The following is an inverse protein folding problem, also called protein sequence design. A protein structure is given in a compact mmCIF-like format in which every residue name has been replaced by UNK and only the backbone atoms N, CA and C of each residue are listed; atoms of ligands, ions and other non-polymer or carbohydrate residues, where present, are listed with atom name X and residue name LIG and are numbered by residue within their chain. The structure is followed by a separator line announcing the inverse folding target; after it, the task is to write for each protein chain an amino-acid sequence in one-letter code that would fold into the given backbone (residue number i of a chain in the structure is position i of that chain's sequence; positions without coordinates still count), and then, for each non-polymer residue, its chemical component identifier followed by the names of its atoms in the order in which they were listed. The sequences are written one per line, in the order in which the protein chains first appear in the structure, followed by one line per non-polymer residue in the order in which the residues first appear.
data_IF_615237216490
#
_entry.id   IF_615237216490
#
_cell.length_a   1.000
_cell.length_b   1.000
_cell.length_c   1.000
_cell.angle_alpha   90.00
_cell.angle_beta   90.00
_cell.angle_gamma   90.00
#
_symmetry.space_group_name_H-M   'P 1'
#
loop_
_entity.id
_entity.type
_entity.pdbx_description
1 polymer ?
#
# COMPACT_ATOMS: atom_id res chain seq x y z
N UNK A 1 -7.66 -27.32 2.13
CA UNK A 1 -7.86 -25.45 2.15
C UNK A 1 -7.56 -25.08 3.40
N UNK A 2 -7.71 -24.99 4.49
CA UNK A 2 -6.83 -23.78 5.22
C UNK A 2 -5.03 -23.78 5.36
N UNK A 3 -4.91 -25.17 5.55
CA UNK A 3 -3.49 -25.45 5.84
C UNK A 3 -2.89 -24.97 4.19
N UNK A 4 -3.53 -25.35 3.30
CA UNK A 4 -2.90 -25.12 1.69
C UNK A 4 -2.26 -23.33 2.05
N UNK A 5 -3.91 -22.82 2.19
CA UNK A 5 -4.03 -21.28 1.69
C UNK A 5 -2.38 -20.82 3.04
N UNK A 6 -2.66 -20.96 4.36
CA UNK A 6 -1.32 -20.65 4.85
C UNK A 6 -0.25 -20.77 4.45
N UNK A 7 0.11 -22.06 3.49
CA UNK A 7 1.49 -22.13 3.06
C UNK A 7 1.55 -21.28 2.06
N UNK A 8 0.74 -20.55 1.32
CA UNK A 8 0.72 -18.88 0.58
C UNK A 8 1.08 -18.33 1.06
N UNK A 9 1.59 -18.15 2.40
CA UNK A 9 1.63 -16.98 3.33
C UNK A 9 2.82 -16.05 3.04
N UNK A 10 3.04 -15.09 3.58
CA UNK A 10 4.47 -14.43 3.54
C UNK A 10 4.70 -14.43 4.72
N UNK A 11 4.03 -14.62 5.77
CA UNK A 11 4.13 -14.87 7.55
C UNK A 11 2.68 -14.31 7.99
N UNK A 12 2.28 -15.59 8.95
CA UNK A 12 1.60 -15.58 9.35
C UNK A 12 1.42 -14.30 10.46
N UNK A 13 2.75 -13.24 11.02
CA UNK A 13 2.76 -12.48 12.00
C UNK A 13 2.26 -11.10 11.24
N UNK A 14 2.22 -11.27 9.54
CA UNK A 14 2.11 -9.30 9.15
C UNK A 14 1.04 -9.64 8.30
N UNK A 15 0.40 -10.98 7.94
CA UNK A 15 -1.13 -11.18 7.61
C UNK A 15 -1.99 -10.30 8.04
N UNK A 16 -3.09 -9.70 7.47
CA UNK A 16 -3.92 -8.71 8.12
C UNK A 16 -5.07 -9.60 8.15
N UNK A 17 -5.95 -9.23 9.46
CA UNK A 17 -6.92 -10.31 9.49
C UNK A 17 -8.17 -10.68 8.42
N UNK A 18 -8.13 -9.59 7.97
CA UNK A 18 -9.40 -9.19 7.18
C UNK A 18 -8.72 -10.33 5.49
N UNK A 19 -7.51 -9.95 5.33
CA UNK A 19 -6.98 -10.63 4.09
C UNK A 19 -6.85 -12.38 4.75
N UNK A 20 -6.52 -12.42 5.71
CA UNK A 20 -6.48 -14.28 6.64
C UNK A 20 -8.16 -14.85 6.00
N UNK A 21 -8.95 -14.05 6.56
CA UNK A 21 -10.51 -14.73 6.11
C UNK A 21 -11.26 -14.55 5.15
N UNK A 22 -10.60 -13.30 4.59
CA UNK A 22 -11.59 -13.11 3.33
C UNK A 22 -10.98 -12.88 2.01
N UNK A 23 -9.50 -12.21 1.86
CA UNK A 23 -8.89 -11.85 0.82
C UNK A 23 -8.05 -13.33 0.23
N UNK A 24 -7.15 -13.77 0.92
CA UNK A 24 -6.39 -14.87 0.97
C UNK A 24 -7.73 -16.01 0.14
N UNK A 25 -8.34 -16.64 1.14
CA UNK A 25 -9.07 -17.44 0.75
C UNK A 25 -9.21 -17.89 -0.72
N UNK A 26 -10.53 -16.41 -0.76
CA UNK A 26 -10.78 -16.31 -2.73
C UNK A 26 -10.09 -16.24 -3.38
N UNK A 27 -8.49 -15.45 -3.12
CA UNK A 27 -7.43 -14.93 -4.00
C UNK A 27 -6.90 -16.53 -4.16
N UNK A 28 -7.09 -17.75 -3.51
CA UNK A 28 -6.34 -19.13 -3.65
C UNK A 28 -7.76 -19.94 -4.04
N UNK A 29 -8.85 -19.58 -4.42
CA UNK A 29 -9.98 -20.11 -5.57
C UNK A 29 -9.13 -19.75 -6.68
N UNK A 30 -8.73 -18.42 -6.92
CA UNK A 30 -8.50 -17.66 -8.43
C UNK A 30 -7.18 -18.16 -8.35
N UNK A 31 -6.10 -18.44 -7.74
CA UNK A 31 -5.22 -19.01 -7.79
C UNK A 31 -5.11 -20.26 -8.95
N UNK A 32 -5.84 -21.13 -7.82
CA UNK A 32 -5.81 -22.34 -8.85
C UNK A 32 -6.62 -22.18 -9.77
N UNK A 33 -7.93 -22.15 -9.78
CA UNK A 33 -8.20 -21.71 -11.51
C UNK A 33 -7.16 -21.14 -12.49
N UNK A 34 -6.66 -20.20 -12.00
CA UNK A 34 -5.49 -19.87 -13.59
C UNK A 34 -4.48 -20.78 -13.32
N UNK A 35 -3.73 -21.36 -12.43
CA UNK A 35 -3.16 -22.55 -12.18
C UNK A 35 -3.48 -23.55 -13.54
N UNK A 36 -4.71 -24.09 -12.98
CA UNK A 36 -5.35 -25.27 -14.03
C UNK A 36 -5.51 -24.76 -15.92
N UNK A 37 -5.81 -23.64 -15.69
CA UNK A 37 -5.61 -22.68 -17.50
C UNK A 37 -3.86 -22.53 -17.77
N UNK A 38 -2.94 -22.68 -17.08
CA UNK A 38 -1.75 -22.56 -17.40
C UNK A 38 -1.53 -21.02 -17.18
N UNK A 39 -1.84 -20.24 -16.67
CA UNK A 39 -1.81 -18.49 -17.02
C UNK A 39 -0.51 -18.29 -16.03
N UNK A 40 0.11 -17.40 -16.43
CA UNK A 40 1.20 -16.74 -16.05
C UNK A 40 0.44 -15.71 -15.17
N UNK A 41 0.84 -15.59 -13.74
CA UNK A 41 0.81 -14.97 -12.72
C UNK A 41 1.70 -13.33 -13.27
N UNK A 42 2.02 -13.00 -14.16
CA UNK A 42 1.72 -11.65 -14.24
C UNK A 42 0.56 -11.18 -15.33
N UNK A 43 0.44 -12.28 -15.93
CA UNK A 43 -1.14 -11.74 -16.90
C UNK A 43 -2.43 -11.76 -15.75
N UNK A 44 -2.47 -12.20 -14.46
CA UNK A 44 -2.85 -12.03 -13.56
C UNK A 44 -3.10 -10.81 -12.66
N UNK A 45 -1.96 -10.13 -12.75
CA UNK A 45 -1.48 -9.00 -11.69
C UNK A 45 -2.05 -8.08 -12.60
N UNK A 46 -1.86 -7.49 -14.64
CA UNK A 46 -2.43 -7.06 -15.53
C UNK A 46 -4.16 -6.81 -15.57
N UNK A 47 -4.80 -8.16 -15.49
CA UNK A 47 -5.93 -8.33 -15.14
C UNK A 47 -6.63 -7.21 -14.11
N UNK A 48 -5.78 -7.90 -12.91
CA UNK A 48 -6.49 -6.97 -11.51
C UNK A 48 -6.58 -5.52 -11.66
N UNK A 49 -4.74 -4.59 -12.54
CA UNK A 49 -4.93 -3.74 -12.74
C UNK A 49 -6.23 -3.22 -13.62
N UNK A 50 -6.34 -4.00 -15.00
CA UNK A 50 -7.64 -3.62 -15.68
C UNK A 50 -9.09 -3.47 -14.81
N UNK A 51 -9.30 -4.38 -14.53
CA UNK A 51 -10.52 -4.11 -13.34
C UNK A 51 -10.12 -2.98 -12.13
N UNK A 52 -9.33 -3.23 -11.82
CA UNK A 52 -9.24 -1.89 -10.66
C UNK A 52 -9.31 -0.33 -10.98
N UNK A 53 -8.53 0.14 -12.44
CA UNK A 53 -8.70 1.07 -13.14
C UNK A 53 -10.40 1.28 -13.43
N UNK A 54 -10.94 0.25 -13.41
CA UNK A 54 -12.60 0.10 -14.62
C UNK A 54 -13.34 0.42 -13.45
N UNK A 55 -13.11 0.60 -11.85
CA UNK A 55 -13.76 0.62 -10.56
C UNK A 55 -13.73 2.50 -10.97
N UNK A 56 -13.12 3.25 -10.93
CA UNK A 56 -12.56 4.54 -11.08
C UNK A 56 -14.12 5.08 -12.40
N UNK A 57 -14.29 4.34 -12.97
CA UNK A 57 -15.32 4.79 -14.16
C UNK A 57 -16.70 4.86 -13.22
N UNK A 58 -16.75 3.89 -12.33
CA UNK A 58 -18.63 3.98 -11.85
C UNK A 58 -18.20 4.77 -10.64
N UNK A 59 -17.09 5.09 -9.70
CA UNK A 59 -16.82 6.02 -8.87
C UNK A 59 -16.95 7.38 -9.54
N UNK A 60 -16.56 7.64 -10.62
CA UNK A 60 -16.81 9.20 -10.81
C UNK A 60 -18.35 9.37 -11.46
N UNK A 61 -19.54 8.28 -11.66
CA UNK A 61 -20.62 8.31 -12.01
C UNK A 61 -21.73 7.80 -10.94
N UNK A 62 -21.12 7.87 -9.67
CA UNK A 62 -21.94 7.10 -8.25
C UNK A 62 -22.29 8.59 -8.04
N UNK A 63 -22.59 9.33 -7.78
CA UNK A 63 -23.37 10.50 -7.09
C UNK A 63 -25.27 9.90 -7.19
N UNK A 64 -25.34 9.87 -6.33
CA UNK A 64 -26.91 9.13 -6.01
C UNK A 64 -27.72 10.22 -5.49
N UNK A 65 -27.49 11.46 -4.66
CA UNK A 65 -28.01 13.14 -3.70
C UNK A 65 -28.53 13.62 -5.06
N UNK A 66 -28.11 13.23 -6.68
CA UNK A 66 -28.82 13.93 -6.98
C UNK A 66 -30.12 12.94 -8.23
N UNK A 67 -31.11 13.47 -7.90
CA UNK A 67 -32.95 12.84 -8.12
C UNK A 67 -32.24 11.16 -8.70
N UNK A 68 -31.19 10.49 -9.41
CA UNK A 68 -31.09 9.19 -9.65
C UNK A 68 -30.17 8.23 -9.18
N UNK A 69 -31.74 7.52 -9.07
CA UNK A 69 -30.86 6.04 -7.63
C UNK A 69 -29.73 5.16 -8.69
N UNK A 70 -29.45 5.57 -10.14
CA UNK A 70 -28.51 4.57 -10.72
C UNK A 70 -26.98 4.92 -10.01
N UNK A 71 -26.59 6.36 -9.45
CA UNK A 71 -25.73 6.37 -8.58
C UNK A 71 -25.32 5.31 -7.39
N UNK A 72 -26.23 5.24 -6.72
CA UNK A 72 -25.59 3.97 -5.54
C UNK A 72 -25.42 2.47 -6.10
N UNK A 73 -26.47 2.28 -7.18
CA UNK A 73 -25.52 0.83 -8.09
C UNK A 73 -24.20 1.48 -8.42
N UNK A 74 -24.35 2.03 -9.70
CA UNK A 74 -22.83 2.55 -9.65
C UNK A 74 -21.61 2.22 -8.77
N UNK A 75 -22.05 2.83 -7.49
CA UNK A 75 -20.75 2.93 -6.18
C UNK A 75 -21.32 1.04 -6.44
N UNK A 76 -22.00 0.56 -6.09
CA UNK A 76 -21.86 -0.49 -5.58
C UNK A 76 -20.88 -1.64 -6.46
N UNK A 77 -21.39 -1.29 -8.03
CA UNK A 77 -20.76 -1.89 -8.98
C UNK A 77 -19.06 -1.75 -9.32
N UNK A 78 -18.58 -0.60 -8.30
CA UNK A 78 -17.07 0.36 -8.44
C UNK A 78 -16.66 -0.61 -7.08
N UNK A 79 -17.56 -0.77 -6.36
CA UNK A 79 -17.02 -1.50 -4.71
C UNK A 79 -16.72 -2.86 -5.43
N UNK A 80 -17.63 -3.47 -6.19
CA UNK A 80 -17.26 -4.96 -6.52
C UNK A 80 -16.02 -5.28 -6.88
N UNK A 81 -16.21 -4.47 -8.20
CA UNK A 81 -14.87 -4.06 -9.14
C UNK A 81 -13.39 -4.27 -8.48
N UNK A 82 -13.41 -3.02 -7.47
CA UNK A 82 -12.15 -3.06 -6.77
C UNK A 82 -12.02 -3.91 -5.75
N UNK A 83 -12.92 -4.70 -5.14
CA UNK A 83 -12.84 -5.99 -4.23
C UNK A 83 -12.15 -6.90 -5.06
N UNK A 84 -12.91 -6.89 -6.64
CA UNK A 84 -12.89 -8.41 -7.26
C UNK A 84 -10.77 -8.13 -7.56
N UNK A 85 -10.64 -6.77 -8.01
CA UNK A 85 -9.13 -6.42 -8.58
C UNK A 85 -8.18 -6.75 -7.47
N UNK A 86 -8.51 -6.69 -5.98
CA UNK A 86 -8.19 -7.19 -4.78
C UNK A 86 -7.67 -8.73 -4.84
N UNK A 87 -8.93 -9.20 -4.85
CA UNK A 87 -8.30 -10.75 -5.00
C UNK A 87 -7.52 -11.09 -6.14
N UNK A 88 -7.79 -11.09 -7.44
CA UNK A 88 -6.87 -11.09 -8.35
C UNK A 88 -5.14 -10.97 -7.93
N UNK A 89 -4.98 -9.48 -7.48
CA UNK A 89 -3.84 -8.96 -6.68
C UNK A 89 -3.44 -10.22 -5.71
N UNK A 90 -4.26 -10.66 -4.91
CA UNK A 90 -4.33 -11.60 -3.76
C UNK A 90 -3.74 -12.89 -4.34
N UNK A 91 -4.00 -13.28 -5.61
CA UNK A 91 -3.96 -14.67 -6.04
C UNK A 91 -2.87 -14.55 -7.06
N UNK A 92 -2.29 -13.91 -8.07
CA UNK A 92 -1.09 -13.70 -8.78
C UNK A 92 0.16 -13.76 -7.63
N UNK A 93 0.34 -13.31 -6.59
CA UNK A 93 0.94 -13.80 -5.89
C UNK A 93 1.12 -15.18 -5.11
N UNK A 94 0.12 -15.64 -5.00
CA UNK A 94 -0.30 -16.91 -4.90
C UNK A 94 0.35 -18.03 -5.78
N UNK A 95 -0.63 -17.70 -6.80
CA UNK A 95 -0.12 -18.41 -7.78
C UNK A 95 1.53 -18.49 -8.51
N UNK A 96 2.28 -17.23 -8.28
CA UNK A 96 3.58 -17.02 -8.30
C UNK A 96 4.57 -18.54 -7.59
N UNK A 97 3.70 -18.36 -5.87
CA UNK A 97 4.29 -19.30 -5.37
C UNK A 97 4.14 -20.54 -5.56
N UNK A 98 3.06 -20.87 -5.63
CA UNK A 98 2.59 -21.93 -6.47
C UNK A 98 3.35 -22.99 -7.29
N UNK A 99 3.22 -21.80 -8.09
CA UNK A 99 4.53 -22.53 -9.64
C UNK A 99 5.59 -22.48 -9.94
N UNK A 100 6.24 -21.80 -8.66
CA UNK A 100 7.88 -21.39 -8.87
C UNK A 100 8.22 -20.25 -10.00
N UNK A 101 7.30 -19.73 -10.28
CA UNK A 101 7.09 -18.97 -11.33
C UNK A 101 7.43 -17.00 -11.21
N UNK A 102 8.03 -17.06 -10.29
CA UNK A 102 8.72 -15.60 -9.48
C UNK A 102 9.78 -15.04 -10.45
N UNK A 103 9.12 -13.34 -11.26
CA UNK A 103 9.38 -12.93 -11.91
C UNK A 103 10.38 -11.29 -11.67
N UNK A 104 10.70 -10.63 -11.84
CA UNK A 104 11.18 -9.58 -11.53
C UNK A 104 10.61 -8.42 -11.61
N UNK A 105 10.58 -8.42 -13.21
CA UNK A 105 8.61 -7.97 -14.03
C UNK A 105 7.41 -7.89 -13.03
N UNK A 106 7.55 -9.09 -12.60
CA UNK A 106 6.31 -9.25 -11.62
C UNK A 106 6.17 -8.57 -10.47
N UNK A 107 7.19 -8.63 -9.52
CA UNK A 107 7.15 -7.68 -8.23
C UNK A 107 7.43 -6.49 -8.44
N UNK A 108 8.15 -5.89 -9.71
CA UNK A 108 7.62 -4.46 -10.26
C UNK A 108 6.53 -4.09 -10.65
N UNK A 109 5.70 -5.25 -11.39
CA UNK A 109 4.62 -4.81 -11.61
C UNK A 109 3.13 -4.93 -10.51
N UNK A 110 3.25 -6.14 -9.16
CA UNK A 110 2.69 -5.59 -8.00
C UNK A 110 2.69 -4.43 -7.37
N UNK A 111 3.90 -4.11 -6.61
CA UNK A 111 4.50 -3.03 -5.97
C UNK A 111 3.68 -1.89 -6.87
N UNK A 112 3.67 -1.76 -8.53
CA UNK A 112 3.08 -0.54 -8.80
C UNK A 112 1.79 -0.82 -9.27
N UNK A 113 0.88 -1.82 -8.80
CA UNK A 113 -0.40 -1.89 -9.44
C UNK A 113 -1.20 -1.50 -8.12
N UNK A 114 -1.33 -1.05 -6.89
CA UNK A 114 -1.57 -0.05 -6.01
C UNK A 114 -1.59 1.00 -6.57
N UNK A 115 -0.63 1.71 -7.10
CA UNK A 115 -0.46 3.17 -7.72
C UNK A 115 -1.43 3.28 -8.93
N UNK A 116 -1.22 2.71 -9.79
CA UNK A 116 -1.86 2.73 -10.97
C UNK A 116 -3.02 2.31 -11.23
N UNK A 117 -3.79 1.88 -9.60
CA UNK A 117 -5.18 1.97 -9.77
C UNK A 117 -5.95 2.69 -9.12
N UNK A 118 -4.87 3.62 -8.09
CA UNK A 118 -5.63 4.35 -7.16
C UNK A 118 -5.83 5.99 -7.84
N UNK A 119 -4.48 6.26 -8.72
CA UNK A 119 -4.47 7.37 -9.05
C UNK A 119 -5.84 7.66 -10.16
N UNK A 120 -6.14 6.69 -11.08
CA UNK A 120 -7.20 6.86 -11.67
C UNK A 120 -8.58 7.19 -10.55
N UNK A 121 -8.77 6.24 -9.73
CA UNK A 121 -9.85 6.16 -8.62
C UNK A 121 -9.77 7.53 -7.98
N UNK A 122 -8.86 7.96 -7.64
CA UNK A 122 -8.45 9.80 -7.01
C UNK A 122 -9.13 10.73 -7.69
N UNK A 123 -8.59 10.22 -9.06
CA UNK A 123 -9.14 11.52 -10.09
C UNK A 123 -10.48 11.46 -10.55
N UNK A 124 -11.21 9.93 -10.35
CA UNK A 124 -12.73 10.21 -10.30
C UNK A 124 -13.60 10.75 -9.08
N UNK A 125 -12.82 10.41 -8.18
CA UNK A 125 -13.55 11.30 -6.92
C UNK A 125 -13.42 12.74 -7.24
N UNK A 126 -12.43 13.25 -7.79
CA UNK A 126 -12.20 14.71 -7.79
C UNK A 126 -13.43 15.47 -8.68
N UNK A 127 -13.32 14.38 -10.24
CA UNK A 127 -14.40 14.49 -10.65
C UNK A 127 -15.73 14.78 -10.48
N UNK A 128 -16.28 13.63 -9.82
CA UNK A 128 -17.41 13.32 -9.28
C UNK A 128 -17.54 14.27 -8.55
N UNK A 129 -16.98 15.33 -7.24
CA UNK A 129 -16.96 16.17 -6.79
C UNK A 129 -17.43 17.36 -7.52
N UNK A 130 -16.34 17.58 -8.45
CA UNK A 130 -16.61 18.95 -9.03
C UNK A 130 -18.08 18.80 -10.46
N UNK A 131 -18.43 17.56 -10.86
CA UNK A 131 -20.07 17.76 -11.09
C UNK A 131 -20.81 18.23 -10.22
N UNK A 132 -20.94 17.59 -9.43
CA UNK A 132 -21.86 17.98 -8.53
C UNK A 132 -21.53 18.76 -7.14
N UNK A 133 -21.09 19.87 -7.28
CA UNK A 133 -20.29 20.93 -6.32
C UNK A 133 -21.52 21.36 -5.61
N UNK A 134 -22.61 21.66 -6.48
CA UNK A 134 -23.63 22.71 -6.22
C UNK A 134 -24.60 22.44 -4.83
N UNK A 135 -24.23 21.10 -4.20
CA UNK A 135 -24.37 20.75 -2.79
C UNK A 135 -23.70 21.49 -1.85
N UNK A 136 -22.59 21.47 -2.27
CA UNK A 136 -21.55 21.82 -1.01
C UNK A 136 -21.33 23.09 -1.03
N UNK A 137 -21.82 23.61 -1.82
CA UNK A 137 -21.84 25.30 -1.97
C UNK A 137 -23.19 25.40 -1.16
N UNK A 138 -23.91 25.40 -1.62
CA UNK A 138 -25.59 25.25 -0.77
C UNK A 138 -24.98 24.74 0.68
N UNK A 139 -24.78 23.96 1.20
CA UNK A 139 -24.22 23.64 2.53
C UNK A 139 -23.47 25.07 3.23
N UNK A 140 -22.26 25.35 2.19
CA UNK A 140 -21.31 25.87 2.92
C UNK A 140 -21.65 27.67 2.65
N UNK A 141 -22.70 27.81 1.85
CA UNK A 141 -23.22 29.67 1.73
C UNK A 141 -22.73 30.23 0.32
N UNK A 142 -21.93 29.60 -0.36
CA UNK A 142 -21.05 29.50 -1.40
C UNK A 142 -22.01 29.75 -2.41
N UNK A 143 -21.85 31.29 -3.58
CA UNK A 143 -22.66 31.32 -4.80
C UNK A 143 -22.22 30.45 -5.69
N UNK A 144 -23.18 29.91 -6.23
CA UNK A 144 -23.03 28.97 -7.46
C UNK A 144 -22.09 29.84 -8.56
N UNK A 145 -21.59 29.55 -8.86
CA UNK A 145 -20.64 30.77 -9.60
C UNK A 145 -19.30 29.63 -10.58
N UNK A 146 -20.03 29.67 -12.05
CA UNK A 146 -18.23 29.01 -12.92
C UNK A 146 -16.95 29.59 -12.00
N UNK A 147 -16.66 30.26 -11.94
CA UNK A 147 -15.30 30.95 -10.95
C UNK A 147 -15.23 29.92 -9.57
N UNK A 148 -16.68 30.07 -8.86
CA UNK A 148 -16.33 29.21 -7.67
C UNK A 148 -16.46 27.71 -8.13
N UNK A 149 -16.76 27.28 -8.69
CA UNK A 149 -16.53 25.89 -9.09
C UNK A 149 -15.38 25.31 -9.92
N UNK A 150 -14.81 26.11 -10.54
CA UNK A 150 -13.35 26.10 -11.07
C UNK A 150 -12.15 26.06 -9.63
N UNK A 151 -12.64 27.14 -8.72
CA UNK A 151 -11.50 27.52 -7.58
C UNK A 151 -11.59 26.08 -7.12
N UNK A 152 -13.07 25.59 -6.45
CA UNK A 152 -13.50 24.21 -5.90
C UNK A 152 -12.94 22.72 -6.49
N UNK A 153 -12.51 23.05 -7.63
CA UNK A 153 -11.96 22.04 -8.26
C UNK A 153 -10.54 22.13 -8.16
N UNK A 154 -9.62 23.03 -8.18
CA UNK A 154 -8.47 23.38 -8.59
C UNK A 154 -8.12 23.10 -6.87
N UNK A 155 -8.73 23.31 -5.84
CA UNK A 155 -8.80 23.05 -4.42
C UNK A 155 -8.84 21.61 -4.13
N UNK A 156 -9.99 20.71 -4.49
CA UNK A 156 -9.90 19.42 -4.30
C UNK A 156 -8.83 18.72 -5.46
N UNK A 157 -8.07 19.01 -6.07
CA UNK A 157 -7.04 18.42 -7.44
C UNK A 157 -6.10 18.76 -6.54
N UNK A 158 -5.30 19.68 -5.71
CA UNK A 158 -4.60 19.97 -4.50
C UNK A 158 -4.72 19.16 -3.65
N UNK A 159 -6.03 19.11 -2.89
CA UNK A 159 -5.69 18.37 -2.16
C UNK A 159 -5.54 16.93 -2.28
N UNK A 160 -6.28 16.35 -3.48
CA UNK A 160 -5.81 15.26 -4.14
C UNK A 160 -5.14 14.55 -4.18
N UNK A 161 -3.73 15.43 -4.72
CA UNK A 161 -2.10 15.12 -5.27
C UNK A 161 -1.73 15.06 -3.63
N UNK A 162 -1.35 16.25 -2.94
CA UNK A 162 -1.10 16.14 -1.17
C UNK A 162 -1.56 14.68 -0.78
N UNK A 163 -2.96 14.33 -1.00
CA UNK A 163 -3.40 13.19 -0.21
C UNK A 163 -2.44 11.94 -1.02
N UNK A 164 -2.27 11.68 -1.86
CA UNK A 164 -2.27 10.44 -2.91
C UNK A 164 -0.56 10.46 -2.95
N UNK A 165 0.32 11.54 -3.51
CA UNK A 165 1.87 11.56 -3.68
C UNK A 165 2.44 11.80 -2.19
N UNK A 166 1.96 12.29 -1.02
CA UNK A 166 2.48 12.61 -0.09
C UNK A 166 2.45 11.90 0.98
N UNK A 167 0.73 11.75 1.21
CA UNK A 167 0.92 11.15 2.61
C UNK A 167 0.30 9.38 2.19
N UNK A 168 -0.26 9.28 1.39
CA UNK A 168 -0.56 7.81 0.85
C UNK A 168 0.63 6.97 0.60
N UNK A 169 1.10 7.82 -0.46
CA UNK A 169 2.52 6.84 -0.45
C UNK A 169 3.82 6.72 0.81
N UNK A 170 3.92 8.20 1.23
CA UNK A 170 4.76 8.16 2.48
C UNK A 170 4.10 7.21 3.82
N UNK A 171 2.35 6.74 3.88
CA UNK A 171 2.21 5.94 4.65
C UNK A 171 2.61 4.27 4.64
N UNK A 172 2.22 4.18 3.24
CA UNK A 172 2.42 2.76 2.84
C UNK A 172 3.62 2.24 2.70
N UNK A 173 4.77 3.41 2.29
CA UNK A 173 6.00 3.23 2.41
C UNK A 173 6.82 2.91 3.22
N UNK A 174 6.64 3.27 4.82
CA UNK A 174 6.52 3.57 6.07
C UNK A 174 6.11 2.11 6.75
N UNK A 175 4.83 1.50 6.49
CA UNK A 175 3.97 0.74 6.66
C UNK A 175 4.85 -0.67 6.24
N UNK A 176 5.00 -0.86 4.55
CA UNK A 176 5.86 -2.23 4.31
C UNK A 176 7.27 -1.72 4.91
N UNK A 177 7.99 -0.87 5.40
CA UNK A 177 9.52 -0.87 5.69
C UNK A 177 9.33 -1.83 7.25
N UNK A 178 8.36 -0.86 8.02
CA UNK A 178 7.92 -1.76 9.54
C UNK A 178 7.89 -3.41 9.16
N UNK A 179 7.19 -3.85 8.28
CA UNK A 179 6.62 -5.28 7.83
C UNK A 179 7.96 -5.80 7.39
N UNK A 180 8.81 -5.32 6.72
CA UNK A 180 10.22 -5.95 6.35
C UNK A 180 10.99 -5.99 7.59
N UNK A 181 10.94 -5.00 8.38
CA UNK A 181 11.92 -4.83 9.61
C UNK A 181 11.69 -5.91 10.68
N UNK A 182 10.53 -6.54 10.62
CA UNK A 182 9.76 -7.59 11.47
C UNK A 182 10.19 -8.85 10.51
N UNK A 183 10.10 -9.07 9.47
CA UNK A 183 10.20 -10.18 8.85
C UNK A 183 11.99 -10.43 8.58
N UNK A 184 12.59 -9.17 9.03
CA UNK A 184 14.28 -9.64 9.03
C UNK A 184 14.36 -10.21 10.36
N UNK A 185 14.13 -9.82 11.29
CA UNK A 185 14.31 -10.69 12.47
C UNK A 185 13.12 -12.30 12.61
N UNK A 186 12.38 -12.27 11.85
CA UNK A 186 11.41 -13.28 11.89
C UNK A 186 12.29 -14.66 11.23
N UNK A 187 12.95 -14.02 10.00
CA UNK A 187 13.31 -15.07 9.09
C UNK A 187 14.63 -15.03 8.99
N UNK A 188 15.16 -13.86 8.94
CA UNK A 188 16.46 -13.60 8.76
C UNK A 188 16.94 -12.69 7.09
N UNK A 189 18.04 -12.52 6.97
CA UNK A 189 18.12 -11.90 5.20
C UNK A 189 17.50 -12.66 4.14
N UNK A 190 17.90 -13.60 4.52
CA UNK A 190 16.54 -14.50 3.30
C UNK A 190 15.16 -14.20 2.99
N UNK A 191 14.68 -13.70 4.02
CA UNK A 191 12.89 -13.80 4.12
C UNK A 191 12.52 -12.52 4.21
N UNK A 192 13.59 -11.49 3.86
CA UNK A 192 13.26 -10.16 4.15
C UNK A 192 13.82 -9.27 3.39
N UNK A 193 12.89 -8.58 3.00
CA UNK A 193 13.40 -7.29 1.23
C UNK A 193 13.94 -5.90 1.76
N UNK A 194 14.89 -6.40 3.32
CA UNK A 194 15.81 -4.85 3.87
C UNK A 194 16.51 -4.79 2.86
N UNK A 195 16.67 -3.58 2.44
CA UNK A 195 17.44 -2.81 1.67
C UNK A 195 18.36 -1.71 2.10
N UNK A 196 19.50 -1.52 2.01
CA UNK A 196 20.46 -0.18 2.22
C UNK A 196 20.93 0.97 1.09
N UNK A 197 20.51 1.97 1.59
CA UNK A 197 20.20 2.89 0.64
C UNK A 197 21.82 3.26 -0.30
N UNK A 198 23.12 2.97 0.74
CA UNK A 198 24.13 3.12 0.63
C UNK A 198 24.70 2.06 -0.72
N UNK A 199 24.15 1.07 -0.17
CA UNK A 199 24.08 -0.55 -1.28
C UNK A 199 23.54 -0.33 -2.70
N UNK A 200 22.18 0.33 -2.75
CA UNK A 200 21.20 0.57 -3.68
C UNK A 200 22.09 1.74 -4.69
N UNK A 201 22.35 2.81 -3.93
CA UNK A 201 23.78 3.83 -4.41
C UNK A 201 24.56 3.61 -5.04
N UNK A 202 25.77 2.60 -4.60
CA UNK A 202 26.63 2.14 -5.53
C UNK A 202 26.10 1.42 -6.81
N UNK A 203 25.26 0.51 -6.72
CA UNK A 203 24.32 -0.06 -7.56
C UNK A 203 24.13 0.87 -8.80
N UNK A 204 23.38 2.10 -8.13
CA UNK A 204 22.89 2.96 -9.35
C UNK A 204 24.28 3.38 -9.78
N UNK A 205 25.18 4.05 -9.19
CA UNK A 205 26.48 4.58 -9.71
C UNK A 205 27.09 3.52 -10.86
N UNK A 206 27.14 2.29 -10.32
CA UNK A 206 27.92 1.30 -11.40
C UNK A 206 27.23 1.25 -12.59
N UNK A 207 25.83 1.71 -12.70
CA UNK A 207 24.85 1.19 -14.13
C UNK A 207 25.38 2.23 -15.19
N UNK A 208 25.82 1.87 -16.28
CA UNK A 208 26.11 3.00 -17.28
C UNK A 208 24.14 3.50 -17.86
N UNK A 209 24.17 4.80 -17.86
CA UNK A 209 22.75 5.06 -19.14
C UNK A 209 22.57 4.44 -20.28
N UNK A 210 23.55 4.32 -21.12
CA UNK A 210 23.27 3.39 -22.31
C UNK A 210 23.14 1.84 -22.58
N UNK A 211 22.25 2.05 -22.98
CA UNK A 211 21.09 0.74 -22.61
C UNK A 211 20.29 0.10 -21.41
N UNK A 212 20.72 1.02 -20.62
CA UNK A 212 20.07 0.61 -19.18
C UNK A 212 19.15 1.66 -18.46
N UNK A 213 18.56 2.53 -18.88
CA UNK A 213 18.28 4.34 -19.18
C UNK A 213 16.28 3.57 -18.18
N UNK A 214 15.65 2.79 -18.26
CA UNK A 214 14.86 2.24 -17.49
C UNK A 214 15.12 1.70 -16.08
N UNK A 215 15.97 1.00 -16.36
CA UNK A 215 16.37 0.42 -15.29
C UNK A 215 17.29 1.01 -14.24
N UNK A 216 18.10 2.08 -14.60
CA UNK A 216 18.70 2.70 -14.06
C UNK A 216 17.62 4.13 -13.49
N UNK A 217 16.59 4.58 -13.96
CA UNK A 217 15.89 5.88 -13.55
C UNK A 217 15.23 4.85 -12.42
N UNK A 218 14.41 3.50 -12.74
CA UNK A 218 13.68 2.79 -11.56
C UNK A 218 14.95 2.93 -10.51
N UNK A 219 15.83 2.36 -10.80
CA UNK A 219 17.11 2.07 -9.26
C UNK A 219 17.11 3.65 -8.65
N UNK A 220 17.60 4.88 -9.82
CA UNK A 220 17.46 6.23 -8.88
C UNK A 220 15.79 6.30 -7.44
N UNK A 221 14.74 5.83 -8.36
CA UNK A 221 13.27 5.92 -7.66
C UNK A 221 13.78 5.07 -6.19
N UNK A 222 14.13 4.22 -6.35
CA UNK A 222 14.19 2.99 -5.46
C UNK A 222 15.31 3.31 -4.11
N UNK A 223 16.13 4.01 -4.77
CA UNK A 223 17.49 4.66 -3.74
C UNK A 223 16.63 5.34 -3.17
N UNK A 224 15.99 6.47 -3.56
CA UNK A 224 15.27 7.48 -2.99
C UNK A 224 14.40 7.18 -2.08
N UNK A 225 13.32 6.15 -2.60
CA UNK A 225 12.53 5.24 -1.84
C UNK A 225 12.99 4.74 -0.05
N UNK A 226 14.12 3.77 -0.41
CA UNK A 226 15.01 3.68 0.63
C UNK A 226 15.14 4.51 2.06
N UNK A 227 16.10 5.73 1.19
CA UNK A 227 16.77 6.73 1.79
C UNK A 227 15.65 7.39 2.63
N UNK A 228 14.67 7.71 2.13
CA UNK A 228 13.13 8.23 2.89
C UNK A 228 12.79 7.30 3.93
N UNK A 229 13.03 5.66 3.73
CA UNK A 229 12.40 5.12 4.98
C UNK A 229 13.50 5.23 5.69
N UNK A 230 14.90 4.90 5.77
CA UNK A 230 15.74 5.18 6.47
C UNK A 230 15.64 6.48 7.53
N UNK A 231 15.71 7.76 6.89
CA UNK A 231 15.70 8.73 7.43
C UNK A 231 14.20 8.98 8.58
N UNK A 232 13.05 8.28 8.31
CA UNK A 232 11.73 7.90 9.10
C UNK A 232 12.08 7.26 10.29
N UNK A 233 13.13 6.05 10.07
CA UNK A 233 13.64 5.19 11.25
C UNK A 233 15.09 5.33 12.05
N UNK A 234 15.47 6.61 12.81
CA UNK A 234 16.68 6.97 12.85
C UNK A 234 16.89 6.11 14.14
N UNK A 235 15.95 5.66 15.10
CA UNK A 235 16.26 4.84 16.33
C UNK A 235 16.42 3.20 15.81
N UNK A 236 15.77 2.68 14.87
CA UNK A 236 16.40 1.60 14.28
C UNK A 236 17.31 1.42 13.39
N UNK A 237 17.88 2.22 12.63
CA UNK A 237 19.44 2.94 12.19
C UNK A 237 20.25 2.43 13.25
N UNK A 238 20.13 3.16 13.95
CA UNK A 238 21.13 3.30 15.31
C UNK A 238 21.41 1.87 15.80
N UNK A 239 20.09 1.24 16.16
CA UNK A 239 20.12 -0.28 16.53
C UNK A 239 20.84 -1.07 15.71
N UNK A 240 20.51 -1.11 14.02
CA UNK A 240 21.16 -2.07 13.22
C UNK A 240 22.47 -1.66 13.45
N UNK A 241 22.74 -0.56 13.26
CA UNK A 241 24.47 -0.01 13.18
C UNK A 241 25.18 -0.71 14.38
N UNK A 242 24.22 -0.52 15.45
CA UNK A 242 25.06 -1.32 17.30
C UNK A 242 25.12 -3.05 16.94
N UNK A 243 24.32 -3.39 16.18
CA UNK A 243 24.28 -4.65 15.86
C UNK A 243 25.16 -5.16 14.83
N UNK A 244 25.78 -4.43 13.66
CA UNK A 244 26.53 -4.69 13.03
C UNK A 244 27.84 -4.69 13.61
N UNK A 245 28.02 -3.63 14.79
CA UNK A 245 29.55 -3.33 15.27
C UNK A 245 29.66 -4.58 16.45
N UNK A 246 28.77 -4.83 16.91
CA UNK A 246 28.87 -6.14 18.15
C UNK A 246 28.67 -7.51 17.24
N UNK A 247 28.33 -7.76 16.04
CA UNK A 247 27.79 -8.97 15.26
C UNK A 247 28.92 -9.04 13.91
N UNK A 248 29.37 -8.34 13.55
CA UNK A 248 29.85 -8.39 12.22
C UNK A 248 28.57 -8.11 11.04
N UNK A 249 27.30 -8.67 11.44
CA UNK A 249 25.80 -8.28 10.64
C UNK A 249 25.07 -8.37 11.49
N UNK A 250 24.15 -7.73 10.97
CA UNK A 250 22.76 -7.74 12.28
C UNK A 250 21.95 -8.72 12.28
N UNK A 251 22.24 -9.78 10.96
CA UNK A 251 21.31 -11.13 10.97
C UNK A 251 22.39 -12.13 11.81
N UNK A 252 23.37 -11.87 12.57
CA UNK A 252 24.20 -12.68 13.18
C UNK A 252 23.71 -12.34 14.75
N UNK A 253 23.22 -11.54 15.25
CA UNK A 253 22.76 -11.49 16.34
C UNK A 253 22.14 -12.55 17.08
N UNK A 254 22.47 -12.80 18.69
CA UNK A 254 21.93 -13.62 19.09
C UNK A 254 19.99 -14.40 18.53
N UNK A 255 20.39 -15.43 18.64
CA UNK A 255 18.75 -15.85 18.38
C UNK A 255 17.60 -15.29 19.75
N UNK A 256 18.27 -15.11 20.67
CA UNK A 256 17.53 -14.68 22.07
C UNK A 256 17.12 -12.75 21.69
N UNK A 257 17.97 -12.40 20.97
CA UNK A 257 17.52 -10.83 20.55
C UNK A 257 16.64 -10.73 19.58
N UNK A 258 16.70 -11.69 18.56
CA UNK A 258 15.52 -11.84 17.69
C UNK A 258 14.54 -12.30 18.22
N UNK A 259 14.38 -13.19 19.13
CA UNK A 259 13.12 -13.37 20.14
C UNK A 259 12.55 -12.65 20.26
N UNK A 260 13.17 -11.42 21.20
CA UNK A 260 12.56 -10.38 22.15
C UNK A 260 12.37 -9.77 20.81
N UNK A 261 12.83 -9.00 20.04
CA UNK A 261 12.43 -8.66 18.68
C UNK A 261 11.22 -8.34 18.40
N UNK A 262 11.03 -9.47 17.67
CA UNK A 262 9.40 -10.04 17.02
C UNK A 262 8.70 -10.07 18.30
N UNK A 263 8.88 -10.36 19.29
CA UNK A 263 8.13 -10.04 21.22
C UNK A 263 7.61 -8.86 21.03
N UNK A 264 8.40 -8.23 20.47
CA UNK A 264 7.94 -6.26 21.14
C UNK A 264 7.31 -5.79 19.64
N UNK A 265 8.12 -6.33 18.43
CA UNK A 265 7.79 -5.80 17.32
C UNK A 265 5.78 -6.46 16.91
N UNK A 266 5.48 -7.21 17.07
CA UNK A 266 4.49 -8.02 16.51
C UNK A 266 3.31 -7.66 17.52
N UNK A 267 3.12 -6.90 18.61
CA UNK A 267 1.91 -6.03 18.70
C UNK A 267 1.79 -4.77 17.95
N UNK A 268 2.90 -4.34 17.06
CA UNK A 268 2.49 -3.35 16.57
C UNK A 268 2.32 -3.84 14.99
N UNK A 269 2.31 -4.60 14.93
CA UNK A 269 1.77 -5.06 13.28
C UNK A 269 0.39 -4.98 12.82
N UNK A 270 -0.68 -5.00 13.58
CA UNK A 270 -1.77 -4.21 13.32
C UNK A 270 -1.72 -2.83 13.17
N UNK A 271 -1.52 -2.06 13.62
CA UNK A 271 -1.23 -0.90 13.47
C UNK A 271 -0.63 -0.32 11.98
N UNK A 272 0.54 -1.52 11.81
CA UNK A 272 0.98 -1.47 10.65
C UNK A 272 0.49 -1.92 9.17
N UNK A 273 -0.62 -2.51 9.82
CA UNK A 273 -1.51 -3.49 8.52
C UNK A 273 -2.67 -2.17 8.61
N UNK A 274 -3.19 -1.36 9.42
CA UNK A 274 -3.99 -0.27 9.48
C UNK A 274 -4.15 0.76 8.32
N UNK A 275 -2.34 0.91 8.06
CA UNK A 275 -2.04 2.12 7.25
C UNK A 275 -1.80 0.90 5.30
N UNK A 276 -2.63 -0.33 5.03
CA UNK A 276 -2.69 -0.64 3.75
C UNK A 276 -3.77 -0.74 3.25
N UNK A 277 -3.90 -1.75 2.10
CA UNK A 277 -4.91 -1.43 1.57
C UNK A 277 -6.21 -1.63 1.95
N UNK A 278 -6.65 -2.34 2.99
CA UNK A 278 -7.97 -2.44 3.74
C UNK A 278 -8.79 -1.46 4.04
N UNK A 279 -8.22 -0.97 5.20
CA UNK A 279 -8.21 0.17 5.48
C UNK A 279 -8.63 1.24 4.76
N UNK A 280 -7.98 1.66 3.69
CA UNK A 280 -8.39 2.86 2.77
C UNK A 280 -9.61 2.00 1.26
N UNK A 281 -9.59 1.36 1.30
CA UNK A 281 -10.55 0.78 0.29
C UNK A 281 -12.23 0.67 1.45
N UNK A 282 -11.98 0.00 2.34
CA UNK A 282 -13.50 0.59 3.22
C UNK A 282 -13.95 1.54 3.35
N UNK A 283 -12.63 3.20 3.98
CA UNK A 283 -13.07 4.62 3.77
C UNK A 283 -13.49 5.17 2.55
N UNK A 284 -12.40 4.16 1.22
CA UNK A 284 -13.12 4.83 0.16
C UNK A 284 -14.45 4.31 0.30
N UNK A 285 -14.93 2.99 0.34
CA UNK A 285 -16.40 2.82 -0.41
C UNK A 285 -17.31 3.21 0.61
N UNK A 286 -17.17 3.39 1.68
CA UNK A 286 -17.88 4.48 2.85
C UNK A 286 -17.89 5.75 2.56
N UNK A 287 -17.52 6.77 1.81
CA UNK A 287 -17.41 7.95 1.27
C UNK A 287 -18.38 7.93 0.38
N UNK A 288 -17.79 7.01 -0.79
CA UNK A 288 -18.37 6.62 -2.12
C UNK A 288 -19.94 6.44 -1.41
N UNK A 289 -20.65 5.86 -1.05
CA UNK A 289 -22.15 5.38 -0.20
C UNK A 289 -22.72 6.15 0.18
N UNK A 290 -22.02 7.16 1.24
CA UNK A 290 -22.90 8.29 1.38
C UNK A 290 -22.73 9.35 0.76
N UNK A 291 -22.19 9.47 -0.08
CA UNK A 291 -21.82 10.72 -1.33
C UNK A 291 -21.04 11.75 -0.43
N UNK A 292 -19.88 11.66 0.35
CA UNK A 292 -19.16 12.34 0.26
C UNK A 292 -18.08 12.08 -0.35
N UNK A 293 -17.36 12.19 -1.13
CA UNK A 293 -16.40 11.31 -1.99
C UNK A 293 -14.86 12.41 -1.40
N UNK A 294 -14.79 13.64 -1.03
CA UNK A 294 -13.83 14.41 -0.90
C UNK A 294 -13.20 14.33 0.45
N UNK A 295 -14.37 13.74 1.09
CA UNK A 295 -14.07 13.50 2.79
C UNK A 295 -12.85 12.13 2.85
N UNK A 296 -12.90 11.14 1.69
CA UNK A 296 -11.63 10.41 1.43
C UNK A 296 -10.06 10.86 2.02
N UNK A 297 -9.90 12.00 1.15
CA UNK A 297 -8.99 12.96 1.22
C UNK A 297 -8.35 13.67 2.57
N UNK A 298 -9.97 13.87 3.48
CA UNK A 298 -9.17 13.99 4.62
C UNK A 298 -9.19 13.33 5.50
N UNK A 299 -9.65 12.07 5.43
CA UNK A 299 -9.35 10.86 6.11
C UNK A 299 -7.81 10.55 6.03
N UNK A 300 -7.48 10.27 4.45
CA UNK A 300 -6.00 10.21 4.25
C UNK A 300 -5.13 11.15 4.90
N UNK A 301 -5.33 12.21 4.78
CA UNK A 301 -4.20 13.39 5.46
C UNK A 301 -4.17 13.63 7.08
N UNK A 302 -5.58 13.18 7.49
CA UNK A 302 -5.23 13.83 8.91
C UNK A 302 -5.64 12.20 9.80
N UNK A 303 -6.56 11.34 9.75
CA UNK A 303 -6.24 10.40 10.07
C UNK A 303 -5.44 9.14 10.12
N UNK A 304 -5.10 9.13 8.70
CA UNK A 304 -3.94 8.03 8.39
C UNK A 304 -3.10 8.53 8.63
N UNK A 305 -2.11 9.83 8.79
CA UNK A 305 -1.04 10.35 9.03
C UNK A 305 -1.18 10.32 10.64
N UNK A 306 -1.88 10.82 11.38
CA UNK A 306 -1.89 10.81 12.84
C UNK A 306 -1.85 9.04 13.44
N UNK A 307 -2.41 8.15 12.41
CA UNK A 307 -2.03 6.45 12.84
C UNK A 307 -0.64 6.49 12.46
N UNK A 308 0.02 7.12 11.65
CA UNK A 308 1.12 6.73 10.91
C UNK A 308 2.16 7.61 11.80
N UNK A 309 2.35 8.64 12.36
CA UNK A 309 3.06 8.97 13.36
C UNK A 309 2.84 8.35 14.24
N UNK A 310 1.91 8.10 14.86
CA UNK A 310 1.61 7.16 16.10
C UNK A 310 2.49 5.41 15.74
N UNK A 311 2.26 4.52 14.52
CA UNK A 311 2.60 4.24 14.57
C UNK A 311 4.41 3.74 14.88
N UNK A 312 4.95 4.87 13.68
CA UNK A 312 6.40 5.27 13.78
C UNK A 312 6.56 5.91 15.19
N UNK A 313 5.83 6.10 16.01
CA UNK A 313 6.62 6.64 17.48
C UNK A 313 7.01 5.55 18.60
N UNK A 314 5.65 4.49 17.83
CA UNK A 314 5.56 3.41 18.86
C UNK A 314 6.92 1.93 18.32
N UNK A 315 7.39 2.53 17.08
CA UNK A 315 8.26 1.70 16.89
C UNK A 315 9.41 2.06 17.05
N UNK A 316 10.27 3.72 16.95
CA UNK A 316 11.24 4.27 17.46
C UNK A 316 11.09 4.36 18.73
N UNK A 317 10.31 4.29 19.41
CA UNK A 317 10.51 3.94 20.96
C UNK A 317 10.96 2.60 21.29
N UNK A 318 10.53 1.46 20.73
CA UNK A 318 10.83 0.09 20.90
C UNK A 318 12.37 -0.16 20.48
N UNK A 319 12.78 0.49 19.38
CA UNK A 319 14.42 0.22 19.04
C UNK A 319 15.46 0.94 19.53
N UNK A 320 14.67 2.23 20.39
CA UNK A 320 15.66 2.88 21.56
C UNK A 320 15.49 1.90 22.99
N UNK A 321 14.63 1.22 23.12
CA UNK A 321 14.46 0.65 24.54
C UNK A 321 15.49 -0.69 24.22
N UNK A 322 15.37 -1.73 23.06
CA UNK A 322 16.14 -2.63 22.56
C UNK A 322 17.71 -1.87 22.29
N UNK A 323 17.79 -1.10 21.81
CA UNK A 323 19.18 -0.27 21.87
C UNK A 323 19.85 -0.15 22.84
N UNK A 324 19.13 0.17 24.25
CA UNK A 324 19.63 -0.07 25.41
C UNK A 324 20.06 -1.12 26.10
N UNK A 325 19.75 -2.00 25.80
CA UNK A 325 19.57 -3.27 26.23
C UNK A 325 21.20 -4.75 25.85
N UNK A 326 21.51 -3.85 24.15
CA UNK A 326 22.84 -4.09 24.01
C UNK A 326 23.77 -3.61 24.79
#
# INVERSE_FOLDING_TARGET
MKQDVQQTYKSSDTEEWLDRVFTRPIGYLWAKFFQRLGVHPNVVTVLSIIIGISSAFFFAHGSWRTEDSAGLMLNIIGILLMMWANFYDSADGQLARMTGKNTQVGRILDGAASIIIFVPVYCALVWRCYQHHSMEFQWLHIADTERNAVIYGLMLFGLCLFSGFVCHSGQCRLADYYRQIHLFFLKGESGAELSNSTHQQQLYDAMPWRGHWIEKAFLKTYVNYIRQQEKATPAFQRLMQRLHDLYGKAGNAPESFHNEFRKRSLPLMPLTNILTFNTRAIALYVCCLVDLPWFYFVFEIVVMSALCGYMRSRHEQMCNELFKTL
#
